data_IF_169309717644
#
_entry.id   IF_169309717644
#
_cell.length_a   1.000
_cell.length_b   1.000
_cell.length_c   1.000
_cell.angle_alpha   90.00
_cell.angle_beta   90.00
_cell.angle_gamma   90.00
#
_symmetry.space_group_name_H-M   'P 1'
#
loop_
_entity.id
_entity.type
_entity.pdbx_description
1 polymer ?
#
# COMPACT_ATOMS: atom_id res chain seq x y z
N UNK A 1 -9.82 13.06 -0.82
CA UNK A 1 -9.96 12.51 -0.09
C UNK A 1 -8.88 11.06 -0.23
N UNK A 2 -7.55 11.10 0.73
CA UNK A 2 -6.42 10.46 0.73
C UNK A 2 -6.23 9.23 1.67
N UNK A 3 -4.82 8.36 1.56
CA UNK A 3 -4.98 8.02 3.12
C UNK A 3 -5.37 8.18 4.38
N UNK A 4 -6.65 7.46 4.52
CA UNK A 4 -7.12 7.98 5.84
C UNK A 4 -6.54 7.13 6.91
N UNK A 5 -7.26 7.56 8.16
CA UNK A 5 -6.63 5.89 9.46
C UNK A 5 -7.12 4.93 9.19
N UNK A 6 -8.40 5.09 8.80
CA UNK A 6 -9.68 3.67 8.23
C UNK A 6 -9.36 2.54 7.41
N UNK A 7 -8.60 3.49 5.53
CA UNK A 7 -7.92 2.86 5.01
C UNK A 7 -6.31 2.12 5.33
N UNK A 8 -5.89 2.45 6.28
CA UNK A 8 -4.30 1.88 6.91
C UNK A 8 -5.04 0.86 8.02
N UNK A 9 -5.86 1.06 8.79
CA UNK A 9 -6.22 -0.04 9.66
C UNK A 9 -7.04 -1.00 8.68
N UNK A 10 -8.31 -0.96 7.94
CA UNK A 10 -8.44 -1.98 6.30
C UNK A 10 -7.39 -2.55 6.04
N UNK A 11 -6.45 -2.23 5.37
CA UNK A 11 -4.97 -2.81 4.89
C UNK A 11 -4.60 -3.59 5.99
N UNK A 12 -4.50 -3.41 7.27
CA UNK A 12 -4.02 -4.07 8.08
C UNK A 12 -4.59 -5.28 8.30
N UNK A 13 -6.06 -5.14 8.63
CA UNK A 13 -6.64 -6.42 8.87
C UNK A 13 -6.95 -7.14 7.57
N UNK A 14 -6.74 -6.83 6.83
CA UNK A 14 -6.27 -7.47 5.31
C UNK A 14 -5.14 -8.28 5.06
N UNK A 15 -4.29 -7.46 5.35
CA UNK A 15 -2.94 -8.14 5.97
C UNK A 15 -2.46 -9.70 6.60
N UNK A 16 -3.40 -8.96 7.66
CA UNK A 16 -3.20 -10.13 9.18
C UNK A 16 -4.01 -11.28 8.59
N UNK A 17 -5.66 -11.20 7.65
CA UNK A 17 -6.20 -12.06 7.47
C UNK A 17 -5.97 -13.17 6.77
N UNK A 18 -5.08 -12.71 5.09
CA UNK A 18 -4.58 -13.19 3.97
C UNK A 18 -2.96 -13.16 3.63
N UNK A 19 -2.46 -12.50 4.60
CA UNK A 19 -0.81 -12.70 4.87
C UNK A 19 -0.11 -12.18 3.64
N UNK A 20 -0.60 -11.92 2.80
CA UNK A 20 -0.29 -11.06 1.31
C UNK A 20 -1.61 -10.27 0.41
N UNK A 21 -1.35 -8.74 0.25
CA UNK A 21 -2.18 -8.28 -0.70
C UNK A 21 -1.79 -7.24 -1.93
N UNK A 22 -2.69 -7.47 -2.29
CA UNK A 22 -2.26 -6.93 -4.04
C UNK A 22 -3.02 -4.91 -3.94
N UNK A 23 -2.63 -3.96 -4.00
CA UNK A 23 -3.23 -2.58 -3.75
C UNK A 23 -2.56 -1.59 -4.87
N UNK A 24 -3.83 -1.39 -5.59
CA UNK A 24 -3.72 -0.44 -6.72
C UNK A 24 -4.08 1.03 -6.09
N UNK A 25 -2.94 2.05 -7.05
CA UNK A 25 -3.32 3.27 -6.90
C UNK A 25 -3.49 3.98 -7.84
N UNK A 26 -5.17 4.32 -7.43
CA UNK A 26 -5.81 5.06 -8.25
C UNK A 26 -5.35 6.35 -8.92
N UNK A 27 -6.00 6.66 -10.21
CA UNK A 27 -5.48 7.50 -10.85
C UNK A 27 -5.58 9.16 -10.33
N UNK A 28 -6.98 9.63 -9.85
CA UNK A 28 -7.05 10.53 -9.02
C UNK A 28 -6.13 11.06 -7.72
N UNK A 29 -5.12 9.25 -7.52
CA UNK A 29 -4.77 10.22 -6.07
C UNK A 29 -2.91 10.41 -7.28
N UNK A 30 -2.86 9.51 -8.25
CA UNK A 30 -1.73 10.17 -9.25
C UNK A 30 -1.50 10.93 -9.39
N UNK A 31 -2.89 11.60 -10.04
CA UNK A 31 -3.03 12.79 -10.25
C UNK A 31 -2.71 14.16 -9.62
N UNK A 32 -2.88 13.90 -8.35
CA UNK A 32 -2.63 14.77 -7.11
C UNK A 32 -1.04 14.77 -6.43
N UNK A 33 -0.81 13.56 -6.59
CA UNK A 33 0.74 13.40 -5.63
C UNK A 33 1.89 13.30 -6.55
N UNK A 34 3.11 14.50 -5.57
CA UNK A 34 4.32 14.95 -6.22
C UNK A 34 5.35 13.71 -5.72
N UNK A 35 4.46 12.26 -5.44
CA UNK A 35 5.87 11.19 -5.21
C UNK A 35 5.71 10.40 -6.09
N UNK A 36 6.98 9.18 -5.91
CA UNK A 36 7.07 7.88 -6.74
C UNK A 36 6.34 7.29 -6.26
N UNK A 37 5.58 5.93 -7.10
CA UNK A 37 4.72 5.18 -6.67
C UNK A 37 5.64 4.25 -5.66
N UNK A 38 6.54 4.35 -6.27
CA UNK A 38 7.85 3.60 -5.01
C UNK A 38 8.10 3.74 -3.64
N UNK A 39 8.05 5.33 -3.44
CA UNK A 39 8.10 5.59 -2.50
C UNK A 39 6.83 5.85 -1.72
N UNK A 40 5.72 5.62 -2.51
CA UNK A 40 4.10 5.35 -1.80
C UNK A 40 3.91 3.85 -1.28
N UNK A 41 4.40 2.85 -2.08
CA UNK A 41 4.31 1.79 -1.82
C UNK A 41 5.33 1.60 -0.36
N UNK A 42 6.72 1.91 -0.58
CA UNK A 42 7.67 1.63 0.52
C UNK A 42 6.63 2.36 2.31
N UNK A 43 6.15 3.30 2.12
CA UNK A 43 5.60 4.48 2.89
C UNK A 43 4.28 3.49 3.47
N UNK A 44 3.50 3.02 2.53
CA UNK A 44 2.63 2.20 3.14
C UNK A 44 2.99 1.06 3.83
N UNK A 45 4.24 0.25 3.00
CA UNK A 45 4.39 -0.88 3.54
C UNK A 45 5.47 -0.41 5.31
N UNK A 46 5.91 0.46 5.38
CA UNK A 46 6.20 0.70 6.75
C UNK A 46 5.43 1.01 7.58
N UNK A 47 4.48 1.79 7.31
CA UNK A 47 3.19 1.74 7.89
C UNK A 47 2.85 0.54 8.62
N UNK A 48 2.63 -0.39 7.75
CA UNK A 48 1.68 -1.28 8.29
C UNK A 48 2.70 -2.80 8.66
N UNK A 49 4.02 -2.58 8.90
CA UNK A 49 4.56 -3.12 9.48
C UNK A 49 4.98 -4.42 8.67
N UNK A 50 5.25 -3.93 7.21
CA UNK A 50 4.55 -5.26 5.68
C UNK A 50 5.65 -5.10 4.99
N UNK A 51 6.17 -6.03 4.56
CA UNK A 51 7.40 -6.64 3.38
C UNK A 51 6.66 -5.91 1.87
N UNK A 52 7.60 -4.88 1.41
CA UNK A 52 6.68 -4.24 -0.04
C UNK A 52 7.47 -5.46 -0.95
N UNK A 53 6.79 -6.72 -1.68
CA UNK A 53 7.47 -7.33 -2.62
C UNK A 53 7.37 -6.87 -4.05
N UNK A 54 6.43 -6.10 -4.52
CA UNK A 54 6.59 -5.97 -5.89
C UNK A 54 5.94 -4.31 -6.17
N UNK A 55 6.45 -3.75 -7.26
CA UNK A 55 6.01 -2.51 -7.50
C UNK A 55 5.47 -2.51 -8.74
N UNK A 56 4.64 -2.77 -9.42
CA UNK A 56 4.33 -2.96 -11.22
C UNK A 56 3.35 -2.09 -11.51
N UNK A 57 3.44 -1.36 -12.45
CA UNK A 57 2.73 -0.49 -12.89
C UNK A 57 2.21 0.73 -12.02
N UNK A 58 1.05 0.92 -11.43
CA UNK A 58 -0.07 1.44 -10.90
C UNK A 58 -0.29 0.28 -9.31
N UNK A 59 0.69 -0.88 -9.25
CA UNK A 59 -0.02 -1.44 -8.61
C UNK A 59 1.15 -2.10 -7.76
N UNK A 60 1.21 -2.21 -6.55
CA UNK A 60 2.05 -3.04 -5.38
C UNK A 60 1.52 -4.17 -4.54
N UNK A 61 2.51 -4.75 -4.00
CA UNK A 61 2.16 -6.05 -3.21
C UNK A 61 2.70 -6.16 -1.88
N UNK A 62 2.06 -6.70 -1.03
CA UNK A 62 2.45 -6.42 0.42
C UNK A 62 2.15 -7.88 1.02
N UNK A 63 3.77 -8.04 1.94
CA UNK A 63 3.65 -9.21 2.45
C UNK A 63 3.78 -9.04 3.79
N UNK A 64 2.45 -9.81 4.42
CA UNK A 64 2.70 -9.63 6.62
C UNK A 64 3.93 -9.68 7.04
N UNK A 65 4.85 -8.68 7.24
CA UNK A 65 6.04 -8.97 8.20
C UNK A 65 6.04 -10.49 8.69
N UNK A 66 7.46 -11.29 8.53
CA UNK A 66 7.44 -12.39 9.66
C UNK A 66 7.56 -11.89 10.95
#
# INVERSE_FOLDING_TARGET
KGLTNNLIEEMRRNLKKHGMIKVRILKSYRESMNRSRQELAQMIANLLDAELKEVRGYTFTLKRGS
#
